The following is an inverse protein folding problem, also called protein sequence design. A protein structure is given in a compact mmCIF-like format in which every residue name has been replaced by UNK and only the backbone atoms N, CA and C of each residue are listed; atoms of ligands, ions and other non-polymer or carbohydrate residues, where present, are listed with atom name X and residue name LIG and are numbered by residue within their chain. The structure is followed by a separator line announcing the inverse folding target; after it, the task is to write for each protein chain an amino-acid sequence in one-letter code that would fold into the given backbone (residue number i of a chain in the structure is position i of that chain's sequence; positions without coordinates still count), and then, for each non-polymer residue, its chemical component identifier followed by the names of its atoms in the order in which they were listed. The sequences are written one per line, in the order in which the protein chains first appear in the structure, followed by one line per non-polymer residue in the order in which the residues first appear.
data_IF_647383355099
#
_entry.id   IF_647383355099
#
_cell.length_a   1.000
_cell.length_b   1.000
_cell.length_c   1.000
_cell.angle_alpha   90.00
_cell.angle_beta   90.00
_cell.angle_gamma   90.00
#
_symmetry.space_group_name_H-M   'P 1'
#
loop_
_entity.id
_entity.type
_entity.pdbx_description
1 polymer ?
#
# COMPACT_ATOMS: atom_id res chain seq x y z
N UNK A 1 -80.14 -11.03 -23.63
CA UNK A 1 -80.29 -11.11 -22.21
C UNK A 1 -78.57 -11.67 -22.18
N UNK A 2 -78.39 -11.55 -20.92
CA UNK A 2 -76.66 -11.62 -20.04
C UNK A 2 -75.61 -11.79 -21.29
N UNK A 3 -74.79 -10.97 -20.92
CA UNK A 3 -73.98 -10.36 -20.66
C UNK A 3 -72.80 -11.28 -19.38
N UNK A 4 -71.43 -10.83 -19.24
CA UNK A 4 -69.97 -11.15 -19.24
C UNK A 4 -69.35 -11.82 -18.63
N UNK A 5 -68.64 -12.93 -18.06
CA UNK A 5 -66.70 -11.97 -18.44
C UNK A 5 -65.88 -12.99 -17.92
N UNK A 6 -64.67 -12.78 -18.04
CA UNK A 6 -63.37 -12.98 -17.42
C UNK A 6 -63.02 -14.45 -17.33
N UNK A 7 -61.76 -15.01 -17.64
CA UNK A 7 -60.56 -14.70 -17.59
C UNK A 7 -59.48 -15.09 -18.38
N UNK A 8 -58.38 -14.51 -19.25
CA UNK A 8 -57.16 -15.13 -19.46
C UNK A 8 -56.56 -15.09 -18.56
N UNK A 9 -55.73 -16.32 -17.90
CA UNK A 9 -55.01 -16.24 -17.02
C UNK A 9 -53.25 -16.27 -17.62
N UNK A 10 -52.84 -15.04 -17.50
CA UNK A 10 -51.64 -14.74 -18.10
C UNK A 10 -51.01 -14.96 -17.00
N UNK A 11 -49.83 -16.26 -17.42
CA UNK A 11 -48.86 -16.84 -16.52
C UNK A 11 -47.67 -15.79 -16.90
N UNK A 12 -47.36 -14.64 -16.45
CA UNK A 12 -46.09 -13.97 -16.69
C UNK A 12 -45.27 -14.83 -15.82
N UNK A 13 -43.98 -15.80 -16.26
CA UNK A 13 -42.85 -15.82 -16.11
C UNK A 13 -42.04 -15.14 -15.64
N UNK A 14 -41.83 -14.71 -14.54
CA UNK A 14 -41.32 -13.55 -13.92
C UNK A 14 -39.66 -14.16 -14.05
N UNK A 15 -39.22 -14.36 -15.32
CA UNK A 15 -37.49 -14.20 -15.50
C UNK A 15 -36.93 -13.63 -14.73
N UNK A 16 -36.96 -13.63 -13.42
CA UNK A 16 -35.68 -12.96 -12.21
C UNK A 16 -34.49 -13.78 -13.07
N UNK A 17 -33.93 -12.76 -14.12
CA UNK A 17 -32.56 -12.79 -14.72
C UNK A 17 -32.04 -11.98 -13.42
N UNK A 18 -31.46 -12.17 -12.34
CA UNK A 18 -30.57 -11.78 -11.52
C UNK A 18 -29.13 -11.67 -12.07
N UNK A 19 -29.50 -10.38 -12.60
CA UNK A 19 -28.08 -9.69 -13.09
C UNK A 19 -27.13 -9.55 -11.15
N UNK A 20 -26.69 -10.66 -11.75
CA UNK A 20 -25.24 -10.67 -10.26
C UNK A 20 -24.41 -9.44 -11.03
N UNK A 21 -24.82 -7.97 -10.41
CA UNK A 21 -24.05 -7.21 -10.95
C UNK A 21 -22.61 -7.64 -10.49
N UNK A 22 -21.73 -7.77 -11.71
CA UNK A 22 -20.31 -7.87 -11.00
C UNK A 22 -20.02 -6.70 -10.54
N UNK A 23 -19.53 -6.51 -9.39
CA UNK A 23 -19.04 -4.91 -8.72
C UNK A 23 -18.05 -4.75 -9.51
N UNK A 24 -18.71 -3.61 -9.72
CA UNK A 24 -17.74 -1.87 -10.41
C UNK A 24 -16.52 -1.80 -10.16
N UNK A 25 -15.18 -1.48 -10.77
CA UNK A 25 -13.91 -1.50 -10.85
C UNK A 25 -13.88 -0.84 -9.29
N UNK A 26 -14.34 0.53 -9.08
CA UNK A 26 -14.47 1.24 -8.24
C UNK A 26 -14.68 0.85 -6.88
N UNK A 27 -15.42 -0.48 -6.49
CA UNK A 27 -15.78 -0.71 -5.22
C UNK A 27 -14.77 -1.58 -4.33
N UNK A 28 -13.78 -1.55 -4.74
CA UNK A 28 -12.25 -1.67 -4.04
C UNK A 28 -11.98 -0.52 -3.24
N UNK A 29 -12.61 -0.82 -1.62
CA UNK A 29 -12.94 -0.31 -0.59
C UNK A 29 -13.28 1.01 -0.31
N UNK A 30 -14.29 1.48 -0.54
CA UNK A 30 -15.13 2.58 -0.93
C UNK A 30 -14.40 3.58 -0.24
N UNK A 31 -12.76 4.12 -0.51
CA UNK A 31 -12.32 5.10 0.14
C UNK A 31 -12.00 5.83 -1.06
N UNK A 32 -12.45 7.61 -1.11
CA UNK A 32 -12.59 8.43 -1.27
C UNK A 32 -11.21 8.78 -2.05
N UNK A 33 -10.57 8.57 -2.77
CA UNK A 33 -9.20 8.93 -3.71
C UNK A 33 -9.29 10.92 -3.99
N UNK A 34 -10.02 11.18 -4.25
CA UNK A 34 -10.66 12.54 -5.22
C UNK A 34 -10.49 14.17 -4.00
N UNK A 35 -9.89 13.81 -3.05
CA UNK A 35 -9.80 14.68 -1.92
C UNK A 35 -8.77 15.51 -1.96
N UNK A 36 -8.95 16.85 -1.55
CA UNK A 36 -7.55 17.77 -1.60
C UNK A 36 -6.43 17.51 -0.11
N UNK A 37 -5.57 17.15 -0.62
CA UNK A 37 -4.05 17.00 0.26
C UNK A 37 -4.30 15.08 -0.02
N UNK A 38 -4.07 15.13 1.09
CA UNK A 38 -3.17 13.72 1.51
C UNK A 38 -3.95 13.15 2.79
N UNK A 39 -4.60 13.86 3.84
CA UNK A 39 -4.89 13.22 5.14
C UNK A 39 -6.66 12.51 4.52
N UNK A 40 -7.12 11.94 5.34
CA UNK A 40 -8.44 11.76 5.27
C UNK A 40 -8.60 10.87 6.54
N UNK A 41 -9.91 10.24 6.81
CA UNK A 41 -10.66 9.39 8.16
C UNK A 41 -10.65 8.47 6.92
N UNK A 42 -10.09 6.83 7.79
CA UNK A 42 -10.13 5.15 7.59
C UNK A 42 -10.82 4.36 8.75
N UNK A 43 -12.45 5.22 9.10
CA UNK A 43 -12.52 4.79 10.24
C UNK A 43 -13.40 3.51 9.92
N UNK A 44 -13.40 3.05 9.04
CA UNK A 44 -13.45 0.95 8.46
C UNK A 44 -12.61 0.27 9.36
N UNK A 45 -10.77 1.02 9.95
CA UNK A 45 -9.81 -0.14 10.27
C UNK A 45 -9.77 0.20 11.24
N UNK A 46 -10.42 -0.09 12.35
CA UNK A 46 -10.35 -0.56 13.92
C UNK A 46 -8.85 -1.04 14.31
N UNK A 47 -8.16 0.19 14.50
CA UNK A 47 -6.55 0.70 15.09
C UNK A 47 -6.63 2.02 15.47
N UNK A 48 -5.55 1.82 16.56
CA UNK A 48 -5.37 3.25 17.49
C UNK A 48 -3.61 3.80 16.35
N UNK A 49 -3.60 2.82 15.45
CA UNK A 49 -2.16 3.36 14.94
C UNK A 49 -2.89 4.19 13.57
N UNK A 50 -1.47 4.89 13.30
CA UNK A 50 -1.90 4.96 11.65
C UNK A 50 -1.98 4.75 10.46
N UNK A 51 -3.11 4.78 9.80
CA UNK A 51 -3.47 3.87 8.73
C UNK A 51 -3.14 4.79 7.10
N UNK A 52 -2.12 4.38 6.51
CA UNK A 52 -2.38 4.36 5.05
C UNK A 52 -3.17 3.93 3.94
N UNK A 53 -3.99 4.36 2.98
CA UNK A 53 -4.30 3.29 2.05
C UNK A 53 -3.26 4.18 0.39
N UNK A 54 -3.34 3.06 -0.45
CA UNK A 54 -2.95 3.89 -1.78
C UNK A 54 -3.57 3.32 -2.78
N UNK A 55 -4.07 4.26 -3.60
CA UNK A 55 -4.48 4.05 -5.15
C UNK A 55 -3.28 2.77 -5.70
N UNK A 56 -3.30 2.05 -6.39
CA UNK A 56 -2.51 1.87 -7.72
C UNK A 56 -3.03 1.63 -8.34
N UNK A 57 -2.83 2.64 -9.63
CA UNK A 57 -3.24 2.64 -11.02
C UNK A 57 -3.41 0.83 -12.14
N UNK A 58 -4.87 1.02 -12.46
CA UNK A 58 -4.95 -0.43 -12.94
C UNK A 58 -5.74 -1.56 -11.88
N UNK A 59 -5.04 -1.72 -10.37
CA UNK A 59 -4.98 -2.30 -10.02
C UNK A 59 -6.57 -2.06 -8.66
N UNK A 60 -5.98 -1.08 -8.09
CA UNK A 60 -7.31 -0.54 -6.87
C UNK A 60 -6.17 -0.20 -5.70
N UNK A 61 -7.28 0.05 -4.80
CA UNK A 61 -6.22 0.10 -3.59
C UNK A 61 -5.68 -0.90 -2.83
N UNK A 62 -4.75 -0.53 -1.91
CA UNK A 62 -3.81 -1.10 -0.61
C UNK A 62 -3.86 -0.43 0.65
N UNK A 63 -4.45 -1.04 1.55
CA UNK A 63 -4.14 -0.34 3.32
C UNK A 63 -3.43 -0.84 4.07
N UNK A 64 -2.42 -0.08 4.59
CA UNK A 64 -1.34 -0.67 5.61
C UNK A 64 -1.38 0.26 6.68
N UNK A 65 -1.45 -0.68 8.26
CA UNK A 65 -1.64 0.09 9.68
C UNK A 65 -0.13 0.56 9.77
N UNK A 66 0.73 1.28 10.35
CA UNK A 66 1.49 1.66 10.37
C UNK A 66 2.16 1.37 11.93
N UNK A 67 3.30 0.99 12.37
CA UNK A 67 3.99 0.87 13.79
C UNK A 67 4.72 2.05 14.41
N UNK A 68 4.23 3.18 14.92
CA UNK A 68 5.19 4.30 15.50
C UNK A 68 6.00 3.73 16.96
N UNK A 69 5.25 2.90 17.57
CA UNK A 69 5.78 1.82 18.85
C UNK A 69 7.10 1.10 18.75
N UNK A 70 7.23 1.09 16.73
CA UNK A 70 8.44 -0.20 16.56
C UNK A 70 9.24 0.43 15.56
N UNK A 71 8.99 1.69 15.17
CA UNK A 71 10.02 2.43 14.00
C UNK A 71 9.83 3.72 14.31
N UNK A 72 9.39 4.53 15.39
CA UNK A 72 8.80 6.03 15.17
C UNK A 72 8.87 6.77 14.41
N UNK A 73 10.81 7.42 13.95
CA UNK A 73 11.39 8.30 12.74
C UNK A 73 10.77 7.55 11.44
N UNK A 74 10.71 6.38 11.56
CA UNK A 74 10.42 5.83 10.07
C UNK A 74 9.10 5.97 9.83
N UNK A 75 8.35 5.68 10.78
CA UNK A 75 6.44 6.13 10.86
C UNK A 75 6.38 7.91 10.37
N UNK A 76 6.73 8.42 11.24
CA UNK A 76 6.77 9.84 11.14
C UNK A 76 7.36 10.42 9.53
N UNK A 77 8.35 9.96 8.83
CA UNK A 77 9.08 9.87 8.05
C UNK A 77 8.33 9.58 7.02
N UNK A 78 7.49 8.57 6.91
CA UNK A 78 6.84 8.12 6.52
C UNK A 78 5.15 8.93 5.82
N UNK A 79 4.51 9.40 7.09
CA UNK A 79 3.46 10.11 7.37
C UNK A 79 3.82 11.70 6.55
N UNK A 80 4.80 11.86 6.74
CA UNK A 80 5.46 13.78 6.30
C UNK A 80 5.51 13.26 4.48
N UNK A 81 6.21 12.26 4.88
CA UNK A 81 6.30 12.36 2.93
C UNK A 81 4.65 12.39 2.27
N UNK A 82 4.10 10.97 2.98
CA UNK A 82 2.87 11.27 2.46
C UNK A 82 1.52 12.86 2.61
N UNK A 83 1.84 13.41 3.21
CA UNK A 83 1.14 14.91 4.20
C UNK A 83 1.57 15.60 2.63
N UNK A 84 2.97 15.43 2.43
CA UNK A 84 3.77 16.54 1.10
C UNK A 84 3.25 15.98 -0.35
N UNK A 85 2.16 14.82 -0.41
CA UNK A 85 1.83 14.32 -1.60
C UNK A 85 3.52 13.57 -2.31
N UNK A 86 4.47 13.35 -1.75
CA UNK A 86 5.59 12.44 -2.25
C UNK A 86 5.30 11.29 -2.88
N UNK A 87 4.48 10.78 -2.27
CA UNK A 87 3.88 9.44 -2.91
C UNK A 87 2.66 9.72 -3.59
N UNK A 88 2.53 10.72 -4.11
CA UNK A 88 1.59 10.58 -5.67
C UNK A 88 2.02 10.94 -6.88
N UNK A 89 1.57 10.35 -7.72
CA UNK A 89 2.02 9.60 -9.49
C UNK A 89 3.66 9.09 -8.82
N UNK A 90 4.44 8.52 -7.86
CA UNK A 90 5.26 7.46 -7.32
C UNK A 90 5.38 6.23 -8.06
N UNK A 91 6.69 5.89 -7.99
CA UNK A 91 6.33 4.24 -8.24
C UNK A 91 6.60 3.16 -7.43
N UNK A 92 5.93 1.73 -7.93
CA UNK A 92 6.73 0.39 -7.50
C UNK A 92 7.39 0.33 -8.72
N UNK A 93 8.67 -0.02 -8.48
CA UNK A 93 9.62 -0.38 -9.82
C UNK A 93 10.45 -1.30 -9.70
N UNK A 94 9.81 -2.38 -8.93
CA UNK A 94 10.78 -3.05 -8.79
C UNK A 94 9.62 -4.70 -7.54
N UNK A 95 10.09 -5.82 -8.75
CA UNK A 95 9.02 -6.93 -8.26
C UNK A 95 9.77 -8.09 -8.24
N UNK A 96 9.81 -8.93 -6.90
CA UNK A 96 10.65 -10.30 -6.91
C UNK A 96 9.53 -11.03 -6.31
N UNK A 97 8.96 -11.75 -7.64
CA UNK A 97 8.04 -12.39 -7.12
C UNK A 97 8.39 -14.12 -5.85
N UNK A 98 7.48 -14.22 -4.74
CA UNK A 98 7.57 -14.47 -3.49
C UNK A 98 8.99 -13.81 -2.80
N UNK A 99 9.13 -12.64 -2.89
CA UNK A 99 9.70 -11.95 -2.06
C UNK A 99 9.41 -10.66 -1.85
N UNK A 100 9.50 -9.47 -2.90
CA UNK A 100 8.96 -8.27 -2.67
C UNK A 100 8.21 -7.68 -3.39
N UNK A 101 7.38 -6.51 -3.31
CA UNK A 101 7.44 -5.55 -4.62
C UNK A 101 7.24 -4.28 -3.61
N UNK A 102 8.33 -3.67 -4.50
CA UNK A 102 9.47 -2.50 -3.72
C UNK A 102 8.83 -1.10 -5.04
N UNK A 103 9.14 -0.31 -3.63
CA UNK A 103 8.27 1.52 -4.63
C UNK A 103 9.10 2.42 -3.51
N UNK A 104 8.18 3.91 -3.87
CA UNK A 104 8.27 4.85 -3.59
C UNK A 104 9.97 5.91 -3.75
N UNK A 105 10.54 5.16 -5.05
CA UNK A 105 11.58 5.77 -6.10
C UNK A 105 10.60 6.91 -7.09
N UNK A 106 10.92 8.16 -6.60
CA UNK A 106 10.50 9.11 -7.52
C UNK A 106 10.82 9.45 -8.72
N UNK A 107 12.07 9.14 -8.47
CA UNK A 107 12.65 8.40 -10.37
C UNK A 107 12.74 7.46 -11.17
N UNK A 108 11.93 6.27 -10.49
CA UNK A 108 11.28 4.74 -10.85
C UNK A 108 12.48 3.60 -11.16
N UNK A 109 13.58 4.64 -11.30
CA UNK A 109 14.64 3.56 -11.44
C UNK A 109 15.71 2.68 -9.97
N UNK A 110 15.05 2.91 -9.20
CA UNK A 110 15.78 2.43 -7.93
C UNK A 110 16.91 3.41 -7.18
N UNK A 111 17.12 4.68 -7.89
CA UNK A 111 17.89 5.68 -7.88
C UNK A 111 17.55 6.64 -6.40
N UNK A 112 16.42 7.11 -6.89
CA UNK A 112 15.79 8.20 -6.29
C UNK A 112 15.66 8.22 -4.76
N UNK A 113 14.59 9.15 -4.52
CA UNK A 113 14.68 9.35 -2.55
C UNK A 113 14.23 10.90 -2.56
N UNK A 114 14.00 11.59 -0.85
CA UNK A 114 12.97 12.33 -0.69
C UNK A 114 14.02 13.67 -0.99
N UNK A 115 15.55 13.31 -0.93
CA UNK A 115 16.59 14.39 -0.54
C UNK A 115 17.40 14.74 0.54
N UNK A 116 16.77 13.30 1.52
CA UNK A 116 17.54 13.33 2.40
C UNK A 116 17.60 12.23 3.12
N UNK A 117 18.33 11.11 3.89
CA UNK A 117 17.97 9.84 4.69
C UNK A 117 17.73 10.24 6.01
N UNK A 118 16.95 9.10 6.67
CA UNK A 118 16.88 8.89 8.04
C UNK A 118 17.81 7.62 8.66
N UNK A 119 18.01 7.61 10.03
CA UNK A 119 18.47 6.62 10.54
C UNK A 119 17.41 4.98 11.09
N UNK A 120 18.44 4.17 10.57
CA UNK A 120 18.09 2.76 10.32
C UNK A 120 17.53 2.15 11.39
N UNK A 121 16.41 2.09 12.12
CA UNK A 121 15.65 1.36 13.35
C UNK A 121 15.65 0.31 13.13
N UNK A 122 16.56 -0.21 13.19
CA UNK A 122 16.97 -1.69 13.16
C UNK A 122 17.87 -2.24 14.37
N UNK A 123 17.63 -3.39 14.69
CA UNK A 123 18.77 -4.16 15.93
C UNK A 123 19.85 -4.00 15.17
N UNK A 124 20.38 -4.18 13.86
CA UNK A 124 22.25 -4.14 14.29
C UNK A 124 22.32 -2.96 13.49
N UNK A 125 21.90 -2.11 13.80
CA UNK A 125 22.17 -0.18 13.55
C UNK A 125 21.70 0.00 15.20
N UNK A 126 21.94 -0.84 16.35
CA UNK A 126 21.59 -0.66 17.77
C UNK A 126 20.50 -0.03 17.80
N UNK A 127 18.95 -0.04 17.32
CA UNK A 127 17.90 0.05 17.66
C UNK A 127 16.71 -1.19 17.26
N UNK A 128 16.14 -1.20 19.25
CA UNK A 128 15.49 -2.81 19.05
C UNK A 128 13.95 -2.36 17.91
N UNK A 129 14.48 -3.21 17.06
CA UNK A 129 12.69 -3.74 15.87
C UNK A 129 12.70 -4.86 16.15
N UNK A 130 11.27 -5.51 16.90
CA UNK A 130 11.16 -6.86 16.59
C UNK A 130 10.22 -7.09 15.59
N UNK A 131 10.12 -6.43 14.87
CA UNK A 131 9.02 -6.69 13.96
C UNK A 131 9.68 -7.98 12.82
N UNK A 132 8.86 -8.75 12.47
CA UNK A 132 9.32 -10.16 11.48
C UNK A 132 9.05 -9.93 10.15
N UNK A 133 9.68 -10.39 9.17
CA UNK A 133 9.30 -10.13 7.53
C UNK A 133 8.92 -10.70 6.97
N UNK A 134 7.63 -11.36 7.69
CA UNK A 134 6.52 -12.06 7.46
C UNK A 134 5.31 -11.71 6.18
N UNK A 135 5.07 -11.95 5.61
CA UNK A 135 4.33 -11.91 4.44
C UNK A 135 3.13 -10.70 4.48
N UNK A 136 3.51 -9.76 3.95
CA UNK A 136 2.39 -8.30 3.94
C UNK A 136 3.18 -7.34 4.90
N UNK A 137 4.25 -7.36 5.36
CA UNK A 137 4.94 -6.65 6.52
C UNK A 137 5.91 -5.45 5.02
N UNK A 138 5.85 -4.04 5.82
CA UNK A 138 6.02 -3.20 4.80
C UNK A 138 7.77 -2.74 5.83
N UNK A 139 8.31 -2.97 4.99
CA UNK A 139 10.18 -2.21 5.68
C UNK A 139 10.76 -0.89 4.80
N UNK A 140 11.73 -0.47 4.98
CA UNK A 140 12.26 0.39 4.56
C UNK A 140 13.48 0.00 3.62
N UNK A 141 13.53 0.04 2.17
CA UNK A 141 14.70 0.00 1.20
C UNK A 141 15.56 0.78 1.73
N UNK A 142 17.04 0.27 1.51
CA UNK A 142 18.50 1.00 2.12
C UNK A 142 19.25 0.57 1.05
N UNK A 143 20.11 1.08 1.02
CA UNK A 143 21.83 0.77 0.76
C UNK A 143 22.51 -0.11 1.14
N UNK A 144 23.64 -0.11 1.19
CA UNK A 144 24.45 -1.08 2.04
C UNK A 144 24.38 -0.28 3.69
N UNK A 145 24.86 0.98 3.26
CA UNK A 145 24.96 1.79 4.22
C UNK A 145 23.56 1.70 5.19
N UNK A 146 23.62 1.74 6.34
CA UNK A 146 22.84 1.79 7.45
C UNK A 146 21.46 2.53 7.61
N UNK A 147 22.13 3.78 7.50
CA UNK A 147 21.32 5.02 7.71
C UNK A 147 21.48 5.87 6.37
N UNK A 148 21.00 4.91 5.13
CA UNK A 148 21.00 5.05 4.02
C UNK A 148 19.78 5.20 3.27
N UNK A 149 18.61 4.69 4.18
CA UNK A 149 17.06 4.79 3.49
C UNK A 149 16.36 6.52 3.89
N UNK A 150 15.24 6.67 2.58
CA UNK A 150 14.93 7.23 2.58
C UNK A 150 13.40 7.67 2.41
N UNK A 151 13.09 7.22 1.27
CA UNK A 151 11.46 7.36 0.85
C UNK A 151 11.05 5.81 0.22
N UNK A 152 12.05 4.95 0.07
CA UNK A 152 11.84 3.88 -0.72
C UNK A 152 11.69 2.83 0.42
N UNK A 153 10.28 2.03 -0.08
CA UNK A 153 9.45 1.07 1.01
C UNK A 153 9.35 -0.64 0.48
N UNK A 154 9.12 -1.31 0.87
CA UNK A 154 8.95 -2.66 0.21
C UNK A 154 7.70 -3.27 0.99
N UNK A 155 6.98 -4.33 0.52
CA UNK A 155 6.22 -4.72 0.83
C UNK A 155 6.45 -6.44 0.77
N UNK A 156 6.26 -7.01 1.59
CA UNK A 156 6.97 -8.76 2.05
C UNK A 156 6.07 -9.59 0.75
N UNK A 157 5.84 -9.90 -0.17
CA UNK A 157 5.84 -11.10 -0.65
C UNK A 157 5.34 -12.82 -0.25
N UNK A 158 6.43 -13.35 0.17
CA UNK A 158 6.47 -14.16 1.52
C UNK A 158 7.19 -14.06 2.75
N UNK A 159 7.60 -15.11 3.33
CA UNK A 159 8.46 -14.80 4.60
C UNK A 159 10.16 -14.85 4.40
N UNK A 160 10.99 -13.51 4.81
CA UNK A 160 12.32 -13.66 4.82
C UNK A 160 13.02 -13.38 5.66
N UNK A 161 13.12 -14.10 6.13
CA UNK A 161 14.25 -14.14 8.33
C UNK A 161 15.30 -13.55 7.79
N UNK A 162 16.05 -13.42 6.71
CA UNK A 162 17.08 -12.92 6.79
C UNK A 162 17.23 -11.25 6.57
N UNK A 163 16.29 -10.54 6.38
CA UNK A 163 16.14 -9.34 6.72
C UNK A 163 15.45 -8.71 8.18
N UNK A 164 15.23 -9.77 8.95
CA UNK A 164 15.55 -9.78 9.93
C UNK A 164 16.23 -8.31 10.88
N UNK A 165 16.37 -7.84 11.82
CA UNK A 165 17.06 -7.22 12.40
C UNK A 165 18.31 -6.53 11.22
N UNK A 166 18.17 -6.22 10.01
CA UNK A 166 18.97 -5.59 8.95
C UNK A 166 18.27 -5.18 8.80
N UNK A 167 16.70 -4.45 8.43
CA UNK A 167 15.56 -3.45 7.69
C UNK A 167 14.50 -3.58 9.14
N UNK A 168 14.63 -1.87 8.74
CA UNK A 168 13.37 -1.28 9.35
C UNK A 168 12.15 -1.43 9.07
N UNK A 169 11.39 -2.72 9.54
CA UNK A 169 10.21 -2.94 9.23
C UNK A 169 8.76 -1.87 10.09
N UNK A 170 8.11 -1.73 9.77
CA UNK A 170 7.52 -0.21 10.65
C UNK A 170 5.75 -0.13 10.34
N UNK A 171 5.79 -1.79 9.11
CA UNK A 171 3.88 -1.68 9.07
C UNK A 171 3.30 -2.65 8.96
N UNK A 172 2.25 -2.82 7.99
CA UNK A 172 1.57 -3.96 7.83
C UNK A 172 0.81 -3.90 6.58
N UNK A 173 0.78 -4.85 5.29
CA UNK A 173 -0.67 -4.79 4.43
C UNK A 173 -1.90 -5.13 5.61
N UNK A 174 -3.20 -4.67 5.64
CA UNK A 174 -4.27 -5.09 6.66
C UNK A 174 -5.07 -5.30 5.30
N UNK A 175 -5.24 -4.61 4.56
CA UNK A 175 -6.33 -4.71 3.38
C UNK A 175 -5.38 -4.62 1.94
N UNK A 176 -6.27 -5.27 0.68
CA UNK A 176 -5.58 -5.51 -0.25
C UNK A 176 -4.46 -6.27 -0.41
N UNK A 177 -3.62 -7.29 -0.03
CA UNK A 177 -2.94 -7.98 -0.01
C UNK A 177 -3.52 -9.21 -1.48
N UNK A 178 -4.85 -9.31 -1.54
CA UNK A 178 -4.80 -9.97 -3.15
C UNK A 178 -4.61 -9.50 -3.67
N UNK A 179 -4.73 -7.95 -3.85
CA UNK A 179 -4.50 -7.27 -5.02
C UNK A 179 -3.16 -7.36 -5.24
N UNK A 180 -2.26 -7.27 -4.52
CA UNK A 180 -0.79 -7.33 -4.45
C UNK A 180 -0.23 -8.85 -5.16
N UNK A 181 -0.72 -9.73 -4.21
CA UNK A 181 -0.76 -10.94 -5.15
C UNK A 181 -1.06 -11.22 -6.41
N UNK A 182 -2.19 -10.23 -6.87
CA UNK A 182 -2.42 -10.29 -8.36
C UNK A 182 -1.46 -9.03 -9.03
N UNK A 183 -0.94 -8.35 -8.68
CA UNK A 183 0.30 -7.54 -9.31
C UNK A 183 1.33 -8.67 -9.36
N UNK A 184 1.81 -9.58 -8.27
CA UNK A 184 3.17 -10.32 -8.31
C UNK A 184 2.63 -11.50 -9.51
N UNK A 185 1.45 -11.64 -9.69
CA UNK A 185 1.27 -12.90 -10.99
C UNK A 185 1.00 -11.90 -12.49
N UNK A 186 0.37 -10.94 -12.67
CA UNK A 186 -0.07 -9.80 -13.66
C UNK A 186 1.08 -9.62 -14.24
N UNK A 187 2.72 -8.81 -13.36
CA UNK A 187 3.23 -7.41 -13.67
C UNK A 187 4.63 -8.70 -14.82
N UNK A 188 5.36 -7.74 -15.32
CA UNK A 188 6.47 -8.40 -16.11
C UNK A 188 7.45 -7.78 -15.56
N UNK A 189 8.34 -8.88 -14.90
CA UNK A 189 10.11 -8.73 -14.88
C UNK A 189 10.65 -8.47 -15.99
N UNK A 190 11.39 -7.05 -16.49
CA UNK A 190 11.93 -6.90 -17.04
C UNK A 190 13.67 -7.20 -17.03
N UNK A 191 14.45 -7.45 -15.83
CA UNK A 191 15.50 -7.94 -15.03
C UNK A 191 15.16 -9.05 -14.34
N UNK A 192 15.36 -10.24 -14.25
CA UNK A 192 14.90 -11.07 -13.19
C UNK A 192 15.63 -11.23 -11.82
N UNK A 193 17.14 -10.61 -12.46
CA UNK A 193 18.26 -10.54 -10.95
C UNK A 193 17.70 -9.15 -10.65
N UNK A 194 17.37 -8.27 -11.05
CA UNK A 194 17.67 -6.87 -10.31
C UNK A 194 15.52 -6.80 -9.69
N UNK A 195 15.17 -7.44 -10.10
CA UNK A 195 13.69 -7.89 -10.25
C UNK A 195 12.64 -6.39 -10.96
N UNK A 196 13.45 -5.83 -12.00
CA UNK A 196 13.36 -4.59 -12.03
C UNK A 196 11.94 -4.75 -13.31
N UNK A 197 10.67 -3.89 -12.92
CA UNK A 197 9.56 -3.99 -13.62
C UNK A 197 9.94 -3.51 -15.42
N UNK A 198 8.97 -4.11 -16.00
CA UNK A 198 9.28 -3.79 -17.72
C UNK A 198 8.11 -2.60 -17.90
N UNK A 199 6.90 -2.22 -16.66
CA UNK A 199 6.20 -0.84 -16.93
C UNK A 199 6.60 -1.23 -15.70
N UNK A 200 6.68 0.10 -14.65
CA UNK A 200 6.61 0.57 -13.57
C UNK A 200 4.71 0.69 -13.07
N UNK A 201 4.87 0.30 -11.80
CA UNK A 201 2.83 0.96 -11.44
C UNK A 201 3.35 1.92 -11.17
N UNK A 202 2.30 2.99 -10.97
CA UNK A 202 2.35 4.07 -10.17
C UNK A 202 0.79 3.96 -9.18
N UNK A 203 1.70 4.61 -8.23
CA UNK A 203 0.66 4.83 -7.20
C UNK A 203 0.24 6.26 -7.18
N UNK A 204 -0.89 6.10 -7.53
CA UNK A 204 -2.20 7.65 -8.14
C UNK A 204 -1.67 8.43 -6.96
N UNK A 205 -2.06 7.92 -6.10
CA UNK A 205 -2.87 8.46 -4.81
C UNK A 205 -2.03 7.93 -3.18
N UNK A 206 -1.31 8.61 -2.49
CA UNK A 206 -1.56 8.08 -1.20
C UNK A 206 -2.33 9.08 -0.10
N UNK A 207 -3.23 8.71 1.04
CA UNK A 207 -3.96 9.14 2.01
C UNK A 207 -3.39 8.54 3.04
N UNK A 208 -3.38 9.04 4.04
CA UNK A 208 -3.29 9.13 5.76
C UNK A 208 -4.00 9.34 6.64
N UNK A 209 -4.73 8.07 7.60
CA UNK A 209 -5.25 8.80 8.61
C UNK A 209 -4.62 8.81 9.71
N UNK A 210 -3.95 9.83 10.59
CA UNK A 210 -3.10 10.01 11.78
C UNK A 210 -4.17 9.04 13.07
N UNK A 211 -5.60 8.94 12.98
CA UNK A 211 -6.44 8.82 14.20
C UNK A 211 -6.10 9.17 14.94
N UNK A 212 -6.16 10.77 14.67
CA UNK A 212 -6.30 11.77 15.49
C UNK A 212 -4.71 12.24 16.60
N UNK A 213 -3.95 11.86 16.15
CA UNK A 213 -2.77 11.28 16.82
C UNK A 213 -1.73 12.50 15.97
N UNK A 214 -1.12 12.97 16.27
CA UNK A 214 0.34 14.02 15.89
C UNK A 214 1.61 13.45 15.63
N UNK A 215 1.88 13.46 15.10
CA UNK A 215 3.29 13.03 14.64
C UNK A 215 4.63 14.20 14.35
N UNK A 216 5.37 13.88 15.06
CA UNK A 216 6.71 14.95 14.50
C UNK A 216 7.17 14.65 13.28
N UNK A 217 7.52 15.66 12.48
CA UNK A 217 8.67 15.97 11.00
C UNK A 217 10.01 14.86 12.20
N UNK A 218 10.14 13.87 10.51
CA UNK A 218 11.55 13.21 10.59
C UNK A 218 12.52 13.87 11.17
N UNK A 219 13.22 13.21 12.10
CA UNK A 219 14.65 13.25 12.06
C UNK A 219 15.38 12.90 11.08
N UNK A 220 16.32 13.86 10.15
CA UNK A 220 16.67 13.58 8.97
C UNK A 220 18.17 13.47 9.33
N UNK A 221 19.03 12.77 8.22
CA UNK A 221 20.26 12.96 7.81
C UNK A 221 20.59 13.98 6.67
N UNK A 222 20.85 15.16 6.96
CA UNK A 222 21.25 15.94 5.66
C UNK A 222 22.70 15.61 5.00
N UNK A 223 22.84 14.94 3.74
CA UNK A 223 23.63 14.95 2.83
C UNK A 223 24.83 16.11 2.47
#
# INVERSE_FOLDING_TARGET
MKKFLSGLFLCILLFCTGCESSKTKEELIGIDFNINGNETSLDNYDTENPVVAMEISGYGAIVMELYPDIAPNTVNNFISLIKNGFYDNNSFHRLVPGFVLQGGDPKGDGTGGPGYTIKGEFTNNRFTNTLKHTKGIVSMARSSENDSAGSQFFIMLDTATNLDNNYAAFGKVIDGMDLIDKIASNEVVANSQTGKLKKNLTIKKALVDTKGKVYSEPTIISN
#
